data_IF_306546489341
#
_entry.id   IF_306546489341
#
_cell.length_a   1.000
_cell.length_b   1.000
_cell.length_c   1.000
_cell.angle_alpha   90.00
_cell.angle_beta   90.00
_cell.angle_gamma   90.00
#
_symmetry.space_group_name_H-M   'P 1'
#
loop_
_entity.id
_entity.type
_entity.pdbx_description
1 polymer ?
#
# COMPACT_ATOMS: atom_id res chain seq x y z
N UNK A 1 25.01 12.00 -6.94
CA UNK A 1 24.37 11.44 -8.10
C UNK A 1 22.97 10.49 -8.08
N UNK A 2 22.33 11.10 -6.79
CA UNK A 2 20.59 9.92 -6.98
C UNK A 2 19.71 10.70 -7.81
N UNK A 3 19.21 11.85 -7.94
CA UNK A 3 18.33 12.91 -8.93
C UNK A 3 18.36 12.24 -10.23
N UNK A 4 19.68 12.23 -10.79
CA UNK A 4 19.73 12.31 -12.12
C UNK A 4 19.33 10.34 -12.57
N UNK A 5 19.35 9.38 -11.53
CA UNK A 5 18.69 8.07 -12.09
C UNK A 5 17.69 7.49 -11.38
N UNK A 6 16.85 8.35 -10.59
CA UNK A 6 15.08 8.37 -10.38
C UNK A 6 14.50 8.96 -11.50
N UNK A 7 15.10 9.98 -12.05
CA UNK A 7 14.00 10.75 -13.20
C UNK A 7 13.96 9.92 -14.65
N UNK A 8 15.50 9.23 -15.04
CA UNK A 8 15.60 8.65 -15.91
C UNK A 8 14.60 6.73 -15.90
N UNK A 9 14.99 6.18 -14.54
CA UNK A 9 13.58 5.18 -14.11
C UNK A 9 12.40 5.55 -14.53
N UNK A 10 12.14 6.79 -14.06
CA UNK A 10 10.68 7.25 -14.43
C UNK A 10 10.43 7.39 -15.29
N UNK A 11 10.99 8.20 -16.55
CA UNK A 11 11.38 8.72 -18.01
C UNK A 11 11.15 6.56 -18.77
N UNK A 12 11.89 5.97 -18.15
CA UNK A 12 11.83 4.33 -18.71
C UNK A 12 10.80 3.30 -18.51
N UNK A 13 9.73 4.05 -17.57
CA UNK A 13 8.99 3.41 -16.88
C UNK A 13 8.98 2.00 -16.12
N UNK A 14 10.23 1.76 -15.89
CA UNK A 14 10.68 0.94 -14.75
C UNK A 14 10.32 1.20 -12.84
N UNK A 15 9.98 2.72 -12.71
CA UNK A 15 9.75 2.83 -11.57
C UNK A 15 8.31 3.83 -11.34
N UNK A 16 7.56 3.09 -10.87
CA UNK A 16 6.04 3.90 -10.21
C UNK A 16 6.81 4.48 -8.79
N UNK A 17 7.04 5.53 -9.23
CA UNK A 17 7.10 7.07 -8.25
C UNK A 17 5.83 7.15 -7.62
N UNK A 18 5.58 7.78 -6.19
CA UNK A 18 4.34 8.41 -5.60
C UNK A 18 3.82 7.28 -4.61
N UNK A 19 2.30 8.44 -4.61
CA UNK A 19 1.26 7.70 -3.69
C UNK A 19 0.61 5.95 -3.88
N UNK A 20 0.40 5.84 -5.50
CA UNK A 20 0.47 4.69 -5.93
C UNK A 20 1.11 3.40 -5.50
N UNK A 21 2.96 4.19 -5.45
CA UNK A 21 3.36 2.57 -5.24
C UNK A 21 3.86 2.49 -4.06
N UNK A 22 3.37 3.41 -2.74
CA UNK A 22 3.82 3.17 -1.18
C UNK A 22 1.90 2.18 -1.49
N UNK A 23 1.00 3.00 -2.06
CA UNK A 23 -0.04 1.82 -1.76
C UNK A 23 0.16 -0.36 -2.48
N UNK A 24 0.86 0.00 -3.30
CA UNK A 24 0.63 -1.30 -3.89
C UNK A 24 1.96 -1.84 -3.04
N UNK A 25 2.94 -1.04 -2.42
CA UNK A 25 3.69 -2.02 -2.09
C UNK A 25 3.17 -3.13 -0.83
N UNK A 26 2.06 -2.06 -0.34
CA UNK A 26 1.43 -2.76 1.17
C UNK A 26 0.27 -3.71 0.98
N UNK A 27 0.11 -3.87 -0.57
CA UNK A 27 -1.04 -4.54 -0.92
C UNK A 27 -1.16 -5.75 -1.47
N UNK A 28 -0.10 -6.30 -2.25
CA UNK A 28 0.56 -6.07 -3.65
C UNK A 28 0.65 -7.94 -3.14
N UNK A 29 1.40 -8.28 -2.20
CA UNK A 29 1.64 -9.37 -1.41
C UNK A 29 0.65 -10.09 -0.30
N UNK A 30 -0.48 -9.20 -0.24
CA UNK A 30 -1.55 -9.45 1.13
C UNK A 30 -2.46 -10.66 0.60
N UNK A 31 -2.49 -11.34 1.50
CA UNK A 31 -3.64 -13.06 1.04
C UNK A 31 -5.31 -12.27 1.98
N UNK A 32 -5.73 -12.99 1.50
CA UNK A 32 -7.13 -12.90 2.17
C UNK A 32 -7.20 -13.00 3.98
N UNK A 33 -6.31 -14.04 4.13
CA UNK A 33 -7.01 -14.19 5.80
C UNK A 33 -6.02 -12.67 5.89
N UNK A 34 -4.43 -12.30 5.76
CA UNK A 34 -3.26 -11.11 5.77
C UNK A 34 -4.39 -10.19 5.87
N UNK A 35 -5.37 -9.42 5.00
CA UNK A 35 -6.49 -9.01 4.40
C UNK A 35 -7.21 -8.33 5.93
N UNK A 36 -7.59 -9.95 6.48
CA UNK A 36 -9.15 -9.70 7.26
C UNK A 36 -8.13 -9.59 8.57
N UNK A 37 -7.16 -10.40 8.53
CA UNK A 37 -6.24 -9.80 10.23
C UNK A 37 -6.02 -8.28 10.40
N UNK A 38 -5.62 -7.60 9.10
CA UNK A 38 -5.39 -6.58 9.34
C UNK A 38 -6.48 -5.35 9.24
N UNK A 39 -7.72 -5.96 8.48
CA UNK A 39 -9.51 -5.33 8.98
C UNK A 39 -9.52 -5.08 10.62
N UNK A 40 -9.45 -6.34 11.02
CA UNK A 40 -9.70 -6.75 12.83
C UNK A 40 -8.86 -5.81 13.47
N UNK A 41 -7.26 -5.52 13.47
CA UNK A 41 -6.13 -4.82 13.87
C UNK A 41 -6.85 -3.94 13.68
N UNK A 42 -7.48 -2.99 12.93
CA UNK A 42 -7.12 -1.80 12.10
C UNK A 42 -6.71 -0.62 13.16
N UNK A 43 -6.94 -0.22 14.35
CA UNK A 43 -6.30 1.00 14.77
C UNK A 43 -4.56 0.62 15.08
N UNK A 44 -4.38 -0.49 15.41
CA UNK A 44 -3.12 -0.85 15.21
C UNK A 44 -2.24 -0.57 13.89
N UNK A 45 -2.59 -0.44 13.12
CA UNK A 45 -2.49 -0.78 11.44
C UNK A 45 -2.26 1.13 11.19
N UNK A 46 -3.28 1.67 11.77
CA UNK A 46 -3.15 3.41 11.83
C UNK A 46 -1.51 3.83 12.33
N UNK A 47 -1.52 3.23 13.70
CA UNK A 47 -0.61 3.80 14.23
C UNK A 47 0.84 3.31 13.80
N UNK A 48 1.16 1.91 13.18
CA UNK A 48 1.98 1.90 12.26
C UNK A 48 2.28 2.30 10.60
N UNK A 49 1.34 2.71 10.00
CA UNK A 49 1.06 3.55 9.45
C UNK A 49 1.35 4.77 9.18
N UNK A 50 0.93 5.62 10.15
CA UNK A 50 1.62 7.03 10.65
C UNK A 50 2.72 7.14 10.96
N UNK A 51 3.39 6.09 11.89
CA UNK A 51 4.54 6.25 11.96
C UNK A 51 6.01 5.92 11.06
N UNK A 52 5.19 5.15 10.01
CA UNK A 52 5.81 4.87 8.42
C UNK A 52 5.19 6.18 7.68
N UNK A 53 5.13 7.25 8.76
CA UNK A 53 5.06 8.84 7.28
C UNK A 53 3.68 8.74 6.49
N UNK A 54 2.86 7.46 6.45
CA UNK A 54 1.60 7.44 5.81
C UNK A 54 0.60 8.97 6.28
N UNK A 55 0.04 9.45 5.28
CA UNK A 55 -0.92 10.46 5.46
C UNK A 55 -2.45 9.82 5.61
N UNK A 56 -3.16 10.35 6.41
CA UNK A 56 -4.77 9.66 6.24
C UNK A 56 -5.28 9.52 5.05
N UNK A 57 -5.50 10.09 3.91
CA UNK A 57 -5.49 10.01 2.94
C UNK A 57 -5.11 8.67 2.17
N UNK A 58 -3.79 7.93 2.28
CA UNK A 58 -3.41 6.97 1.90
C UNK A 58 -3.74 5.97 2.58
N UNK A 59 -3.53 5.80 4.37
CA UNK A 59 -4.14 5.03 4.95
C UNK A 59 -5.98 4.92 4.58
N UNK A 60 -6.52 5.86 4.66
CA UNK A 60 -7.81 4.92 3.89
C UNK A 60 -8.04 4.29 2.42
N UNK A 61 -7.17 4.88 1.50
CA UNK A 61 -7.01 3.89 0.39
C UNK A 61 -6.30 2.05 0.41
N UNK A 62 -5.30 2.09 1.33
CA UNK A 62 -5.08 1.01 1.80
C UNK A 62 -6.25 0.38 2.58
N UNK A 63 -7.37 1.09 2.95
CA UNK A 63 -8.47 0.65 3.89
C UNK A 63 -9.28 0.19 2.98
N UNK A 64 -9.76 0.89 1.89
CA UNK A 64 -10.63 0.22 0.76
C UNK A 64 -10.24 -1.03 -0.19
N UNK A 65 -8.80 -0.93 -0.48
CA UNK A 65 -8.67 -1.82 -1.05
C UNK A 65 -7.99 -3.60 -0.29
N UNK A 66 -7.90 -3.48 1.11
CA UNK A 66 -8.10 -4.52 1.58
C UNK A 66 -9.65 -5.22 2.17
N UNK A 67 -10.54 -4.63 2.16
CA UNK A 67 -11.66 -4.38 2.04
C UNK A 67 -12.36 -5.33 0.72
N UNK A 68 -11.49 -4.76 -0.66
CA UNK A 68 -11.88 -5.80 -1.91
C UNK A 68 -11.49 -7.14 -2.11
N UNK A 69 -9.96 -7.13 -1.39
CA UNK A 69 -9.49 -8.25 -1.30
C UNK A 69 -9.86 -9.29 -0.15
N UNK A 70 -10.80 -8.66 0.56
CA UNK A 70 -11.39 -9.76 2.12
C UNK A 70 -12.48 -10.44 1.08
N UNK A 71 -12.93 -9.44 0.67
CA UNK A 71 -13.89 -10.28 -0.06
C UNK A 71 -13.83 -11.41 -1.54
N UNK A 72 -12.93 -11.17 -1.37
CA UNK A 72 -12.82 -11.96 -2.99
C UNK A 72 -12.50 -13.33 -2.22
N UNK A 73 -13.04 -14.50 -2.36
CA UNK A 73 -13.57 -16.07 -2.15
C UNK A 73 -11.90 -16.16 -3.00
N UNK A 74 -10.84 -17.32 -2.83
CA UNK A 74 -9.71 -17.89 -3.38
C UNK A 74 -10.97 -18.32 -4.05
N UNK A 75 -10.68 -18.71 -5.33
CA UNK A 75 -11.36 -19.57 -6.36
C UNK A 75 -11.06 -21.26 -6.67
#
# INVERSE_FOLDING_TARGET
>A
KFAKNRWSAKDAGVLKVGRKSIIQKEIHSVTNEQAQWRLKNWKMMISNYRRRGYSYPTISRIKKILIEKSKKKSK
#
